data_IF_087736580487
#
_entry.id   IF_087736580487
#
_cell.length_a   1.000
_cell.length_b   1.000
_cell.length_c   1.000
_cell.angle_alpha   90.00
_cell.angle_beta   90.00
_cell.angle_gamma   90.00
#
_symmetry.space_group_name_H-M   'P 1'
#
loop_
_entity.id
_entity.type
_entity.pdbx_description
1 polymer ?
#
# COMPACT_ATOMS: atom_id res chain seq x y z
N UNK A 1 7.71 25.29 -51.14
CA UNK A 1 7.06 23.88 -51.18
C UNK A 1 6.17 23.26 -50.23
N UNK A 2 4.82 23.07 -50.62
CA UNK A 2 3.98 22.38 -49.55
C UNK A 2 3.29 21.00 -50.20
N UNK A 3 3.40 20.11 -49.11
CA UNK A 3 2.74 18.92 -50.13
C UNK A 3 2.72 17.65 -48.61
N UNK A 4 1.56 16.80 -48.60
CA UNK A 4 0.56 17.45 -48.03
C UNK A 4 -0.60 16.46 -46.51
N UNK A 5 -0.98 17.02 -45.64
CA UNK A 5 -1.71 16.15 -44.91
C UNK A 5 -2.89 16.03 -45.40
N UNK A 6 -2.74 14.11 -45.24
CA UNK A 6 -4.25 13.54 -45.50
C UNK A 6 -5.30 13.50 -44.47
N UNK A 7 -6.51 13.92 -45.10
CA UNK A 7 -7.68 13.74 -44.33
C UNK A 7 -8.16 12.32 -44.19
N UNK A 8 -9.37 12.07 -43.41
CA UNK A 8 -10.47 11.43 -43.02
C UNK A 8 -10.24 9.95 -42.26
N UNK A 9 -10.59 10.00 -41.46
CA UNK A 9 -12.38 9.16 -41.85
C UNK A 9 -13.04 9.73 -40.08
N UNK A 10 -14.19 9.89 -40.24
CA UNK A 10 -15.20 10.06 -39.01
C UNK A 10 -15.87 8.82 -38.66
N UNK A 11 -16.43 8.67 -37.70
CA UNK A 11 -17.80 7.19 -36.73
C UNK A 11 -16.77 6.85 -35.93
N UNK A 12 -17.81 6.43 -34.84
CA UNK A 12 -18.75 6.45 -34.04
C UNK A 12 -19.17 6.35 -32.76
N UNK A 13 -19.32 7.55 -32.00
CA UNK A 13 -19.51 7.49 -30.33
C UNK A 13 -19.94 5.79 -29.66
N UNK A 14 -19.76 5.83 -28.94
CA UNK A 14 -20.20 4.92 -27.96
C UNK A 14 -20.14 5.26 -26.27
N UNK A 15 -20.19 5.25 -24.98
CA UNK A 15 -21.02 6.12 -24.20
C UNK A 15 -19.94 6.16 -22.98
N UNK A 16 -20.17 7.68 -22.54
CA UNK A 16 -19.58 7.73 -21.49
C UNK A 16 -19.55 6.98 -20.15
N UNK A 17 -18.34 6.11 -19.72
CA UNK A 17 -18.23 5.93 -18.57
C UNK A 17 -17.67 6.76 -17.70
N UNK A 18 -18.04 7.75 -16.76
CA UNK A 18 -17.74 8.63 -15.68
C UNK A 18 -17.07 8.05 -14.69
N UNK A 19 -15.82 7.92 -14.89
CA UNK A 19 -15.42 7.63 -13.58
C UNK A 19 -13.98 8.58 -13.44
N UNK A 20 -14.03 9.75 -13.58
CA UNK A 20 -13.45 10.95 -13.72
C UNK A 20 -13.60 11.29 -12.30
N UNK A 21 -13.03 10.20 -10.98
CA UNK A 21 -13.13 10.08 -10.25
C UNK A 21 -11.85 10.87 -9.43
N UNK A 22 -11.31 12.16 -8.82
CA UNK A 22 -9.67 12.01 -8.56
C UNK A 22 -9.30 11.43 -7.33
N UNK A 23 -8.33 11.22 -7.64
CA UNK A 23 -7.53 10.95 -6.13
C UNK A 23 -7.62 11.42 -5.14
N UNK A 24 -8.51 11.25 -4.01
CA UNK A 24 -8.19 12.09 -2.73
C UNK A 24 -7.05 13.10 -3.26
N UNK A 25 -5.82 13.15 -3.65
CA UNK A 25 -4.41 13.66 -3.46
C UNK A 25 -4.69 14.64 -4.31
N UNK A 26 -5.51 14.81 -5.66
CA UNK A 26 -5.67 15.77 -6.64
C UNK A 26 -7.09 16.47 -6.75
N UNK A 27 -7.90 16.59 -5.50
CA UNK A 27 -9.05 16.89 -5.64
C UNK A 27 -8.68 18.31 -5.75
N UNK A 28 -8.88 19.85 -6.48
CA UNK A 28 -9.01 21.27 -6.31
C UNK A 28 -10.14 21.45 -6.02
N UNK A 29 -10.01 21.93 -4.89
CA UNK A 29 -11.62 22.91 -4.41
C UNK A 29 -11.66 24.45 -5.06
N UNK A 30 -13.24 24.37 -5.76
CA UNK A 30 -13.64 25.90 -6.22
C UNK A 30 -14.49 26.02 -4.83
N UNK A 31 -14.22 27.32 -4.55
CA UNK A 31 -14.67 27.89 -3.45
C UNK A 31 -16.27 28.70 -3.79
N UNK A 32 -17.26 28.37 -3.09
CA UNK A 32 -18.70 28.83 -3.72
C UNK A 32 -18.39 30.25 -2.92
N UNK A 33 -18.90 31.34 -3.89
CA UNK A 33 -18.94 32.62 -3.52
C UNK A 33 -20.44 32.91 -2.56
N UNK A 34 -19.90 33.74 -1.82
CA UNK A 34 -20.57 34.38 -0.34
C UNK A 34 -21.66 35.15 -0.85
N UNK A 35 -22.80 34.62 -1.04
CA UNK A 35 -24.18 35.69 -0.33
C UNK A 35 -24.34 35.97 0.28
N UNK A 36 -24.59 37.05 1.20
CA UNK A 36 -24.56 38.20 2.14
C UNK A 36 -26.12 38.64 2.29
N UNK A 37 -26.74 38.14 3.50
CA UNK A 37 -28.16 38.47 3.97
C UNK A 37 -28.08 38.28 5.31
N UNK A 38 -29.00 39.63 5.96
CA UNK A 38 -28.85 39.67 7.61
C UNK A 38 -30.09 38.84 7.98
N UNK A 39 -29.52 38.52 9.28
CA UNK A 39 -30.47 38.29 10.22
C UNK A 39 -30.09 38.45 11.84
N UNK A 40 -30.28 38.72 12.77
CA UNK A 40 -30.12 38.89 14.01
C UNK A 40 -30.50 37.67 14.81
N UNK A 41 -29.56 36.65 15.05
CA UNK A 41 -29.97 35.77 16.31
C UNK A 41 -28.48 35.19 17.01
N UNK A 42 -28.92 34.68 18.73
CA UNK A 42 -28.32 34.83 20.01
C UNK A 42 -27.16 33.64 19.63
N UNK A 43 -26.67 33.55 20.87
CA UNK A 43 -24.68 33.10 20.65
C UNK A 43 -24.68 32.32 21.05
N UNK A 44 -25.83 30.52 20.82
CA UNK A 44 -25.05 29.57 20.91
C UNK A 44 -24.67 29.48 19.73
N UNK A 45 -24.32 29.97 18.29
CA UNK A 45 -23.94 29.96 17.20
C UNK A 45 -22.13 29.79 17.31
N UNK A 46 -21.56 30.16 18.44
CA UNK A 46 -19.84 30.48 18.67
C UNK A 46 -19.31 29.63 18.47
N UNK A 47 -19.77 28.17 19.32
CA UNK A 47 -18.88 27.14 19.74
C UNK A 47 -18.83 26.19 18.60
N UNK A 48 -20.07 26.04 17.87
CA UNK A 48 -20.19 25.01 16.91
C UNK A 48 -19.36 25.63 15.62
N UNK A 49 -19.42 26.85 15.86
CA UNK A 49 -18.30 27.82 14.18
C UNK A 49 -17.07 27.38 14.57
N UNK A 50 -16.59 27.64 15.67
CA UNK A 50 -15.03 27.46 16.11
C UNK A 50 -14.57 25.78 16.11
N UNK A 51 -15.89 25.21 16.19
CA UNK A 51 -15.25 23.56 16.40
C UNK A 51 -15.08 23.32 14.75
N UNK A 52 -15.87 23.88 13.90
CA UNK A 52 -15.99 23.62 12.56
C UNK A 52 -15.22 24.20 11.98
N UNK A 53 -14.17 25.46 12.72
CA UNK A 53 -13.08 26.07 11.91
C UNK A 53 -11.68 25.09 12.63
N UNK A 54 -11.72 25.04 13.73
CA UNK A 54 -10.82 24.07 14.52
C UNK A 54 -10.42 22.38 13.20
N UNK A 55 -11.85 21.82 12.92
CA UNK A 55 -11.82 20.68 12.34
C UNK A 55 -11.37 20.74 10.92
N UNK A 56 -12.08 21.87 10.22
CA UNK A 56 -11.16 22.48 8.63
C UNK A 56 -9.95 22.55 8.88
N UNK A 57 -9.30 23.33 10.11
CA UNK A 57 -7.87 23.78 10.03
C UNK A 57 -7.64 22.23 10.68
N UNK A 58 -7.76 21.51 11.03
CA UNK A 58 -7.14 20.35 11.37
C UNK A 58 -7.69 19.32 10.07
N UNK A 59 -8.28 19.48 8.92
CA UNK A 59 -8.06 18.67 8.05
C UNK A 59 -7.46 19.08 7.27
N UNK A 60 -7.37 20.54 6.93
CA UNK A 60 -6.31 20.81 5.80
C UNK A 60 -5.06 20.88 6.33
N UNK A 61 -3.89 20.33 7.54
CA UNK A 61 -2.84 20.24 8.56
C UNK A 61 -2.77 18.62 7.62
N UNK A 62 -3.96 17.56 8.19
CA UNK A 62 -3.96 16.48 8.08
C UNK A 62 -3.87 16.22 6.41
N UNK A 63 -4.27 16.66 5.55
CA UNK A 63 -3.87 16.83 4.03
C UNK A 63 -2.56 17.02 3.58
N UNK A 64 -1.72 18.38 4.11
CA UNK A 64 -0.35 18.78 3.93
C UNK A 64 0.18 17.75 4.26
N UNK A 65 -0.09 16.93 5.72
CA UNK A 65 0.79 16.26 6.79
C UNK A 65 0.11 14.46 6.45
N UNK A 66 -0.58 13.93 5.79
CA UNK A 66 -0.83 12.67 6.16
C UNK A 66 -0.03 11.84 7.33
N UNK A 67 0.93 11.81 7.44
CA UNK A 67 1.53 10.96 8.65
C UNK A 67 1.05 11.77 10.00
N UNK A 68 -0.06 12.56 10.30
CA UNK A 68 -0.13 13.52 11.33
C UNK A 68 -1.05 13.13 12.37
N UNK A 69 -2.41 12.04 11.40
CA UNK A 69 -3.48 11.98 11.81
C UNK A 69 -3.31 10.32 12.46
N UNK A 70 -1.90 9.51 11.98
CA UNK A 70 -2.05 8.43 12.37
C UNK A 70 -1.20 8.06 13.61
N UNK A 71 -0.21 9.14 13.25
CA UNK A 71 0.68 9.62 14.47
C UNK A 71 -0.06 9.94 15.53
N UNK A 72 -1.11 10.81 15.61
CA UNK A 72 -1.81 11.50 17.02
C UNK A 72 -2.21 10.07 17.07
N UNK A 73 -2.73 9.07 16.48
CA UNK A 73 -3.72 7.84 16.85
C UNK A 73 -2.73 7.05 17.80
N UNK A 74 -1.26 7.01 17.18
CA UNK A 74 -0.67 6.02 17.69
C UNK A 74 0.07 6.57 19.27
N UNK A 75 0.33 7.62 19.34
CA UNK A 75 0.56 8.43 20.35
C UNK A 75 -0.38 8.84 21.23
N UNK A 76 -1.58 8.46 21.18
CA UNK A 76 -2.64 8.59 22.17
C UNK A 76 -2.69 7.25 22.46
N UNK A 77 -2.90 5.75 21.55
CA UNK A 77 -2.99 5.06 22.76
C UNK A 77 -0.96 4.55 23.16
N UNK A 78 -0.33 4.54 22.98
CA UNK A 78 0.71 4.52 23.79
C UNK A 78 0.81 5.36 24.95
N UNK A 79 0.49 6.82 25.05
CA UNK A 79 0.31 7.69 26.18
C UNK A 79 -0.92 7.05 26.99
N UNK A 80 -1.94 6.79 26.32
CA UNK A 80 -2.92 5.77 27.66
C UNK A 80 -2.74 4.40 28.01
N UNK A 81 -1.35 3.72 27.27
CA UNK A 81 -1.21 3.07 27.71
C UNK A 81 0.32 3.41 29.11
N UNK A 82 1.27 4.44 29.03
CA UNK A 82 1.75 4.83 30.07
C UNK A 82 1.43 5.41 31.36
N UNK A 83 0.35 6.19 30.93
CA UNK A 83 -0.79 6.63 32.49
C UNK A 83 -0.81 5.17 33.86
N UNK A 84 -1.01 4.17 32.71
CA UNK A 84 -1.21 2.69 33.76
C UNK A 84 -0.17 1.38 33.21
N UNK A 85 0.77 1.29 33.00
CA UNK A 85 1.68 0.64 32.49
C UNK A 85 1.71 -0.95 33.09
N UNK A 86 1.03 -1.69 32.17
CA UNK A 86 0.95 -3.36 32.94
C UNK A 86 0.05 -4.04 31.81
N UNK A 87 -0.08 -5.71 32.53
CA UNK A 87 -0.89 -6.39 31.71
C UNK A 87 -2.60 -6.19 31.68
N UNK A 88 -2.78 -5.43 33.03
CA UNK A 88 -4.17 -5.05 33.32
C UNK A 88 -4.55 -3.57 32.25
N UNK A 89 -4.08 -3.33 31.74
CA UNK A 89 -4.17 -2.24 30.70
C UNK A 89 -4.76 -2.51 29.38
N UNK A 90 -5.98 -2.11 28.64
CA UNK A 90 -6.60 -2.57 27.46
C UNK A 90 -5.47 -2.72 26.68
N UNK A 91 -5.17 -1.57 26.89
CA UNK A 91 -4.19 -1.31 25.33
C UNK A 91 -2.53 -2.28 25.38
N UNK A 92 -2.15 -2.88 26.73
CA UNK A 92 -1.25 -3.95 26.55
C UNK A 92 -1.30 -4.68 25.25
N UNK A 93 -2.67 -5.13 25.16
CA UNK A 93 -2.89 -6.23 24.18
C UNK A 93 -3.13 -5.44 22.64
N UNK A 94 -2.57 -4.56 22.49
CA UNK A 94 -2.41 -3.71 20.88
C UNK A 94 -0.62 -4.07 20.85
N UNK A 95 -0.38 -3.65 21.95
CA UNK A 95 1.19 -2.92 22.27
C UNK A 95 2.39 -4.63 22.24
N UNK A 96 1.70 -5.16 23.00
CA UNK A 96 2.08 -6.95 23.16
C UNK A 96 1.86 -8.06 22.47
N UNK A 97 2.55 -9.05 22.57
CA UNK A 97 2.11 -10.37 21.96
C UNK A 97 0.61 -11.07 23.26
N UNK A 98 -0.21 -11.32 22.91
CA UNK A 98 -1.08 -11.78 23.78
C UNK A 98 -1.01 -13.53 24.06
N UNK A 99 -1.28 -13.81 25.10
CA UNK A 99 -1.67 -15.35 25.13
C UNK A 99 0.05 -16.22 25.33
N UNK A 100 0.72 -15.75 26.35
CA UNK A 100 2.27 -16.35 26.08
C UNK A 100 1.55 -17.27 27.54
N UNK A 101 2.09 -18.70 26.76
CA UNK A 101 2.25 -20.21 27.71
C UNK A 101 3.28 -20.30 28.29
N UNK A 102 4.34 -20.13 27.73
CA UNK A 102 5.85 -19.80 28.82
C UNK A 102 6.16 -21.08 27.65
N UNK A 103 7.27 -21.67 28.04
CA UNK A 103 8.44 -22.72 27.31
C UNK A 103 7.78 -24.14 27.51
N UNK A 104 7.59 -24.67 25.92
CA UNK A 104 7.66 -26.26 26.54
C UNK A 104 8.24 -27.04 26.98
N UNK A 105 9.64 -26.79 27.07
CA UNK A 105 10.28 -26.97 27.78
C UNK A 105 12.09 -26.39 28.54
N UNK A 106 12.44 -27.12 29.56
CA UNK A 106 13.16 -26.22 30.59
C UNK A 106 14.13 -25.39 29.31
N UNK A 107 14.22 -23.82 29.23
CA UNK A 107 15.10 -23.07 28.24
C UNK A 107 14.70 -23.23 26.97
N UNK A 108 13.90 -23.61 26.72
CA UNK A 108 13.54 -23.35 24.88
C UNK A 108 12.35 -22.04 25.18
N UNK A 109 12.05 -21.63 23.87
CA UNK A 109 11.13 -20.12 23.60
C UNK A 109 9.82 -20.41 23.80
N UNK A 110 9.49 -18.96 24.02
CA UNK A 110 8.18 -18.71 24.56
C UNK A 110 6.95 -19.22 23.49
N UNK A 111 6.57 -20.04 23.69
CA UNK A 111 5.14 -20.34 23.32
C UNK A 111 3.85 -20.03 23.42
N UNK A 112 3.11 -19.25 22.44
CA UNK A 112 1.97 -18.45 22.19
C UNK A 112 0.59 -18.71 21.62
N UNK A 113 -0.30 -19.20 22.25
CA UNK A 113 -1.58 -19.45 21.81
C UNK A 113 -2.52 -18.21 21.08
N UNK A 114 -3.62 -18.51 20.55
CA UNK A 114 -4.34 -17.38 19.36
C UNK A 114 -5.59 -17.36 20.64
N UNK A 115 -6.04 -15.79 20.00
CA UNK A 115 -7.45 -15.26 20.15
C UNK A 115 -7.56 -13.95 20.15
N UNK A 116 -8.66 -13.16 20.22
CA UNK A 116 -9.19 -12.29 20.18
C UNK A 116 -8.71 -10.80 20.08
N UNK A 117 -7.41 -11.09 21.21
CA UNK A 117 -6.68 -10.16 21.23
C UNK A 117 -5.59 -9.71 20.15
N UNK A 118 -5.36 -10.75 19.66
CA UNK A 118 -4.33 -10.41 18.04
C UNK A 118 -5.07 -9.75 17.27
N UNK A 119 -6.03 -10.01 17.48
CA UNK A 119 -6.75 -8.32 16.53
C UNK A 119 -6.56 -7.16 17.23
N UNK A 120 -6.77 -6.78 18.14
CA UNK A 120 -6.35 -5.27 18.71
C UNK A 120 -4.74 -5.28 18.08
N UNK A 121 -3.67 -6.36 18.58
CA UNK A 121 -2.41 -6.17 18.14
C UNK A 121 -2.68 -5.33 16.89
N UNK A 122 -3.28 -6.39 15.58
CA UNK A 122 -3.07 -6.01 14.12
C UNK A 122 -3.21 -4.74 14.10
N UNK A 123 -4.80 -4.43 14.46
CA UNK A 123 -5.34 -3.01 14.28
C UNK A 123 -4.42 -2.13 14.70
N UNK A 124 -3.96 -1.84 15.85
CA UNK A 124 -2.66 -0.91 16.11
C UNK A 124 -1.78 -0.85 15.36
N UNK A 125 -1.09 -2.26 15.24
CA UNK A 125 0.47 -2.34 14.01
C UNK A 125 -0.14 -1.98 12.34
N UNK A 126 -1.26 -1.74 12.79
CA UNK A 126 -1.86 -1.32 11.15
C UNK A 126 -1.54 0.37 10.98
N UNK A 127 -2.28 0.94 12.47
CA UNK A 127 -1.86 2.56 12.32
C UNK A 127 -0.11 3.22 12.79
N UNK A 128 0.10 1.61 13.37
CA UNK A 128 1.64 2.21 13.35
C UNK A 128 2.63 2.06 11.68
N UNK A 129 2.27 1.09 11.10
CA UNK A 129 2.53 0.70 9.40
C UNK A 129 2.32 1.69 8.77
N UNK A 130 0.66 2.56 8.92
CA UNK A 130 0.28 3.21 8.16
C UNK A 130 1.18 5.09 8.41
N UNK A 131 1.58 5.06 9.87
CA UNK A 131 2.17 5.99 10.57
C UNK A 131 3.66 6.12 9.47
N UNK A 132 4.26 4.86 9.58
CA UNK A 132 5.64 4.68 9.10
C UNK A 132 6.18 4.93 7.55
N UNK A 133 5.03 4.39 6.91
CA UNK A 133 4.61 4.69 5.15
C UNK A 133 4.99 6.01 4.74
N UNK A 134 3.51 7.01 5.36
CA UNK A 134 3.96 7.96 4.91
C UNK A 134 4.74 8.74 5.82
N UNK A 135 5.17 8.63 6.82
CA UNK A 135 6.67 9.59 7.46
C UNK A 135 7.40 9.29 6.69
N UNK A 136 7.97 7.83 6.32
CA UNK A 136 8.82 7.61 5.14
C UNK A 136 9.22 8.28 3.65
N UNK A 137 7.97 7.71 3.52
CA UNK A 137 7.31 8.71 2.16
C UNK A 137 8.13 10.15 1.97
N UNK A 138 7.16 10.96 2.81
CA UNK A 138 7.65 12.20 3.00
C UNK A 138 8.40 13.14 3.18
N UNK A 139 8.95 12.70 4.31
CA UNK A 139 9.88 12.74 5.36
C UNK A 139 11.77 12.48 4.69
N UNK A 140 11.48 10.85 4.14
CA UNK A 140 12.71 10.01 3.59
C UNK A 140 12.71 10.49 2.10
N UNK A 141 11.55 9.43 1.82
CA UNK A 141 12.33 8.98 0.50
C UNK A 141 11.78 10.17 -0.62
N UNK A 142 10.70 11.28 -0.62
CA UNK A 142 10.87 12.76 -1.26
C UNK A 142 11.86 13.26 -1.62
N UNK A 143 12.98 13.69 -0.45
CA UNK A 143 13.76 14.54 -0.57
C UNK A 143 15.04 13.68 -1.46
N UNK A 144 14.83 12.21 -1.21
CA UNK A 144 16.10 11.51 -2.07
C UNK A 144 15.36 11.64 -3.76
N UNK A 145 14.12 11.26 -3.81
CA UNK A 145 13.35 11.32 -5.31
C UNK A 145 14.04 12.75 -6.23
N UNK A 146 13.90 13.83 -5.31
CA UNK A 146 14.44 15.15 -5.52
C UNK A 146 15.28 15.09 -6.14
N UNK A 147 16.49 14.50 -4.95
CA UNK A 147 18.24 14.37 -5.31
C UNK A 147 18.76 13.79 -6.47
N UNK A 148 17.65 12.43 -6.46
CA UNK A 148 17.86 11.29 -7.67
C UNK A 148 17.27 12.13 -9.09
N UNK A 149 16.99 13.79 -9.21
CA UNK A 149 16.46 13.82 -10.70
C UNK A 149 15.32 13.41 -11.02
N UNK A 150 14.21 13.36 -10.04
CA UNK A 150 13.03 12.69 -10.67
C UNK A 150 12.77 14.02 -10.11
N UNK A 151 11.90 14.56 -11.59
CA UNK A 151 11.41 15.97 -11.04
C UNK A 151 9.82 16.00 -11.38
N UNK A 152 9.11 15.21 -12.34
CA UNK A 152 7.56 14.44 -12.62
C UNK A 152 7.19 14.02 -10.91
N UNK A 153 5.80 14.75 -10.73
CA UNK A 153 5.14 14.53 -9.44
C UNK A 153 4.13 13.02 -9.32
N UNK A 154 4.01 12.73 -10.57
CA UNK A 154 3.69 11.46 -10.72
C UNK A 154 4.62 9.96 -10.47
N UNK A 155 5.51 10.74 -11.65
CA UNK A 155 6.57 9.37 -10.84
C UNK A 155 7.42 9.85 -10.01
N UNK A 156 7.63 10.99 -8.99
CA UNK A 156 7.97 10.86 -7.68
C UNK A 156 7.32 10.06 -6.83
N UNK A 157 5.44 10.25 -7.08
CA UNK A 157 4.90 9.02 -5.75
C UNK A 157 5.12 7.73 -6.07
N UNK A 158 4.54 7.32 -7.77
CA UNK A 158 5.30 6.13 -7.60
C UNK A 158 6.75 5.42 -7.51
N UNK A 159 7.59 6.43 -7.34
CA UNK A 159 9.37 5.77 -7.20
C UNK A 159 8.85 5.67 -5.42
N UNK A 160 8.45 6.60 -4.49
CA UNK A 160 7.88 6.78 -3.48
C UNK A 160 7.44 5.30 -2.65
N UNK A 161 6.24 4.96 -3.40
CA UNK A 161 5.63 4.05 -3.23
C UNK A 161 6.41 2.66 -3.52
N UNK A 162 7.36 2.53 -4.24
CA UNK A 162 7.79 1.50 -5.12
C UNK A 162 9.18 1.06 -3.74
N UNK A 163 9.85 2.05 -3.70
CA UNK A 163 11.25 2.42 -2.69
C UNK A 163 10.76 1.93 -1.37
N UNK A 164 9.39 2.10 -0.91
CA UNK A 164 8.81 2.22 0.51
C UNK A 164 8.57 0.41 0.65
N UNK A 165 7.71 -0.03 -0.58
CA UNK A 165 7.97 -1.50 -0.27
C UNK A 165 9.16 -2.19 -0.53
N UNK A 166 10.20 -1.96 -1.01
CA UNK A 166 11.75 -2.77 -1.27
C UNK A 166 12.16 -2.28 0.36
N UNK A 167 12.00 -1.04 0.94
CA UNK A 167 12.57 -1.10 2.53
C UNK A 167 12.00 -1.58 3.47
N UNK A 168 10.66 -1.59 3.15
CA UNK A 168 9.44 -2.88 4.09
C UNK A 168 10.48 -4.08 4.01
N UNK A 169 10.34 -4.91 3.10
CA UNK A 169 10.35 -6.46 2.58
C UNK A 169 12.00 -6.15 3.02
N UNK A 170 12.94 -5.34 2.49
CA UNK A 170 14.33 -5.47 2.76
C UNK A 170 14.87 -6.29 4.02
N UNK A 171 13.90 -5.25 5.54
CA UNK A 171 13.98 -5.66 6.51
C UNK A 171 12.76 -7.13 7.29
N UNK A 172 11.66 -7.22 6.49
CA UNK A 172 10.86 -8.35 7.02
C UNK A 172 10.83 -9.71 6.40
N UNK A 173 11.69 -9.63 4.92
CA UNK A 173 12.06 -10.58 4.04
C UNK A 173 13.43 -11.89 4.90
N UNK A 174 14.35 -11.02 5.35
CA UNK A 174 15.25 -11.99 6.10
C UNK A 174 14.56 -12.09 7.25
N UNK A 175 14.05 -11.27 7.96
CA UNK A 175 13.32 -11.81 9.33
C UNK A 175 12.53 -13.32 9.12
N UNK A 176 11.35 -13.13 8.11
CA UNK A 176 10.79 -13.99 7.58
C UNK A 176 11.35 -14.99 7.52
N UNK A 177 12.51 -15.24 6.27
CA UNK A 177 13.36 -17.03 6.23
C UNK A 177 13.99 -17.23 8.03
N UNK A 178 14.55 -16.26 8.63
CA UNK A 178 14.92 -16.40 9.80
C UNK A 178 13.95 -16.82 10.73
N UNK A 179 12.73 -16.60 11.08
CA UNK A 179 11.70 -17.59 11.83
C UNK A 179 11.07 -18.89 10.87
N UNK A 180 10.88 -18.99 9.90
CA UNK A 180 11.00 -20.38 9.13
C UNK A 180 11.57 -20.89 9.25
N UNK A 181 13.11 -20.74 9.47
CA UNK A 181 14.67 -21.11 9.55
C UNK A 181 14.55 -21.92 11.18
N UNK A 182 13.88 -21.35 11.91
CA UNK A 182 13.36 -21.80 13.21
C UNK A 182 12.95 -23.03 13.80
N UNK A 183 12.44 -23.17 12.63
CA UNK A 183 11.03 -24.70 12.76
C UNK A 183 11.24 -25.57 11.64
N UNK A 184 10.52 -26.57 11.73
CA UNK A 184 9.96 -27.80 10.49
C UNK A 184 10.26 -27.70 8.98
N UNK A 185 9.35 -25.91 8.86
CA UNK A 185 9.41 -25.34 7.49
C UNK A 185 10.77 -25.32 6.72
N UNK A 186 11.53 -25.05 7.06
CA UNK A 186 12.84 -24.81 6.08
C UNK A 186 12.80 -25.19 4.94
N UNK A 187 13.21 -24.09 4.16
CA UNK A 187 13.19 -24.20 2.64
C UNK A 187 11.59 -25.32 1.89
N UNK A 188 10.76 -24.89 2.65
CA UNK A 188 9.05 -24.88 2.31
C UNK A 188 8.72 -26.32 2.35
N UNK A 189 9.23 -26.50 3.22
CA UNK A 189 9.02 -28.34 3.70
C UNK A 189 7.54 -28.66 3.75
N UNK A 190 6.77 -29.28 2.52
CA UNK A 190 5.42 -29.18 2.80
C UNK A 190 4.74 -30.40 4.00
N UNK A 191 5.73 -30.94 3.86
CA UNK A 191 5.23 -32.37 4.98
C UNK A 191 4.88 -31.63 6.20
N UNK A 192 6.17 -30.85 6.86
CA UNK A 192 5.55 -29.88 7.82
C UNK A 192 4.19 -29.27 7.97
N UNK A 193 4.01 -28.56 7.15
CA UNK A 193 2.71 -27.77 7.22
C UNK A 193 1.76 -28.84 7.89
N UNK A 194 1.34 -29.71 7.74
CA UNK A 194 0.37 -30.57 8.15
C UNK A 194 1.08 -31.40 9.46
N UNK A 195 2.11 -31.75 9.07
CA UNK A 195 2.56 -32.66 10.69
C UNK A 195 2.63 -31.71 12.07
N UNK A 196 1.86 -32.60 12.88
CA UNK A 196 1.39 -32.40 13.96
C UNK A 196 0.15 -30.88 14.06
N UNK A 197 -0.37 -31.53 13.73
CA UNK A 197 -1.61 -30.26 12.96
C UNK A 197 -2.55 -31.15 14.39
N UNK A 198 -3.62 -30.02 14.98
CA UNK A 198 -3.79 -28.52 14.75
C UNK A 198 -2.21 -27.93 15.52
N UNK A 199 -1.91 -26.97 15.07
CA UNK A 199 -0.86 -25.97 15.26
C UNK A 199 -1.47 -24.61 16.06
N UNK A 200 -1.48 -25.06 17.23
CA UNK A 200 -2.89 -24.36 18.44
C UNK A 200 -1.53 -23.15 18.41
N UNK A 201 -0.13 -23.37 18.89
CA UNK A 201 0.78 -22.53 19.68
C UNK A 201 1.63 -21.97 18.59
N UNK A 202 2.47 -21.19 18.79
CA UNK A 202 3.75 -20.71 17.91
C UNK A 202 4.62 -20.52 18.75
N UNK A 203 6.30 -20.38 18.22
CA UNK A 203 7.18 -19.74 19.08
C UNK A 203 6.85 -18.19 18.92
N UNK A 204 7.29 -17.08 20.02
CA UNK A 204 7.02 -15.69 19.98
C UNK A 204 7.24 -14.94 18.52
N UNK A 205 8.64 -15.48 17.78
CA UNK A 205 8.82 -14.49 17.10
C UNK A 205 8.19 -15.41 15.86
N UNK A 206 7.59 -16.25 15.67
CA UNK A 206 6.34 -16.58 14.31
C UNK A 206 5.33 -16.02 14.97
N UNK A 207 4.73 -15.95 15.82
CA UNK A 207 3.75 -15.11 16.37
C UNK A 207 3.78 -13.34 15.70
N UNK A 208 4.97 -13.17 15.92
CA UNK A 208 4.77 -11.93 15.89
C UNK A 208 5.01 -11.48 14.16
N UNK A 209 5.99 -12.07 13.66
CA UNK A 209 6.14 -12.04 11.92
C UNK A 209 4.69 -12.03 11.50
N UNK A 210 3.79 -13.31 12.01
CA UNK A 210 2.51 -13.59 10.85
C UNK A 210 1.57 -12.46 11.39
N UNK A 211 1.49 -12.09 12.53
CA UNK A 211 0.23 -10.92 13.05
C UNK A 211 1.22 -9.26 12.75
N UNK A 212 2.58 -9.03 12.38
CA UNK A 212 3.06 -7.94 12.18
C UNK A 212 2.62 -7.60 9.87
N UNK A 213 2.64 -9.15 9.48
CA UNK A 213 2.54 -9.11 8.24
C UNK A 213 0.81 -9.13 8.12
N UNK A 214 0.38 -9.67 8.95
CA UNK A 214 -1.07 -9.26 8.95
C UNK A 214 -1.82 -7.89 8.98
N UNK A 215 -1.21 -7.52 9.43
CA UNK A 215 -1.72 -5.61 10.32
C UNK A 215 -0.90 -5.04 8.97
N UNK A 216 0.64 -5.11 7.96
CA UNK A 216 0.81 -4.89 7.17
C UNK A 216 -0.46 -5.21 5.75
N UNK A 217 -0.52 -5.92 5.26
CA UNK A 217 -1.90 -6.55 4.51
C UNK A 217 -3.01 -6.06 4.97
N UNK A 218 -3.55 -5.78 5.93
CA UNK A 218 -4.33 -5.03 6.44
C UNK A 218 -4.13 -3.39 5.76
N UNK A 219 -3.17 -2.72 6.18
CA UNK A 219 -3.14 -1.33 5.97
C UNK A 219 -2.69 -1.16 4.44
N UNK A 220 -2.25 -2.08 3.53
CA UNK A 220 -2.46 -2.17 2.44
C UNK A 220 -3.52 -2.41 1.41
N UNK A 221 -4.84 -3.35 2.16
CA UNK A 221 -6.07 -3.07 1.87
C UNK A 221 -6.51 -1.48 1.99
N UNK A 222 -6.28 -1.49 3.38
CA UNK A 222 -7.04 0.08 3.45
C UNK A 222 -6.47 1.42 2.76
N UNK A 223 -5.18 1.21 2.06
CA UNK A 223 -5.13 2.06 1.23
C UNK A 223 -5.26 2.17 0.06
N UNK A 224 -6.00 0.96 -0.42
CA UNK A 224 -6.62 0.34 -1.79
C UNK A 224 -7.76 1.06 -1.47
N UNK A 225 -8.63 0.56 -0.63
CA UNK A 225 -10.18 0.96 -0.39
C UNK A 225 -10.25 2.67 -0.32
N UNK A 226 -9.19 3.18 0.26
CA UNK A 226 -9.66 4.41 0.48
C UNK A 226 -8.82 5.29 -1.11
N UNK A 227 -8.63 4.34 -2.04
CA UNK A 227 -7.82 5.34 -3.05
C UNK A 227 -6.72 6.11 -2.68
N UNK A 228 -5.79 5.89 -1.81
CA UNK A 228 -5.21 6.44 -1.59
C UNK A 228 -3.46 7.06 -3.16
N UNK A 229 -3.87 5.44 -3.51
CA UNK A 229 -2.84 5.24 -4.75
C UNK A 229 -3.97 5.31 -5.93
N UNK A 230 -3.24 6.19 -7.31
CA UNK A 230 -3.74 6.46 -7.64
C UNK A 230 -4.49 4.99 -8.60
N UNK A 231 -5.60 4.55 -8.82
CA UNK A 231 -6.27 3.20 -9.80
C UNK A 231 -5.50 2.70 -10.76
N UNK A 232 -4.82 1.54 -11.10
CA UNK A 232 -3.61 1.42 -12.86
C UNK A 232 -4.44 0.99 -13.45
N UNK A 233 -4.41 0.40 -14.59
CA UNK A 233 -5.24 -0.78 -15.32
C UNK A 233 -5.06 -2.15 -15.13
N UNK A 234 -4.60 -2.32 -14.00
CA UNK A 234 -4.60 -4.00 -13.31
C UNK A 234 -5.37 -4.09 -11.91
N UNK A 235 -6.20 -2.66 -11.34
CA UNK A 235 -6.86 -2.49 -10.39
C UNK A 235 -7.93 -3.84 -10.23
N UNK A 236 -9.06 -4.31 -10.80
CA UNK A 236 -9.62 -4.88 -10.06
C UNK A 236 -8.69 -6.51 -10.21
N UNK A 237 -8.11 -6.99 -10.48
CA UNK A 237 -7.16 -7.52 -10.17
C UNK A 237 -6.21 -7.87 -9.48
N UNK A 238 -5.78 -6.41 -8.82
CA UNK A 238 -5.38 -6.16 -7.15
C UNK A 238 -6.35 -6.19 -6.28
N UNK A 239 -7.57 -5.54 -6.45
CA UNK A 239 -9.22 -5.84 -5.30
C UNK A 239 -8.96 -7.38 -5.50
N UNK A 240 -9.01 -8.36 -6.23
CA UNK A 240 -9.64 -9.64 -6.33
C UNK A 240 -8.01 -10.46 -5.35
N UNK A 241 -6.95 -9.98 -5.72
CA UNK A 241 -5.50 -10.21 -5.09
C UNK A 241 -5.78 -10.21 -3.34
N UNK A 242 -6.49 -8.93 -3.27
CA UNK A 242 -6.53 -8.14 -1.49
C UNK A 242 -7.78 -8.94 -0.88
N UNK A 243 -8.85 -9.23 -1.76
CA UNK A 243 -9.66 -10.29 -1.00
C UNK A 243 -9.15 -11.72 -0.76
N UNK A 244 -8.62 -12.07 -1.58
CA UNK A 244 -8.31 -13.73 -1.90
C UNK A 244 -7.32 -13.85 -0.83
N UNK A 245 -5.90 -12.75 -0.83
CA UNK A 245 -5.23 -12.42 0.63
C UNK A 245 -5.49 -12.15 1.63
N UNK A 246 -6.68 -11.81 1.95
CA UNK A 246 -6.90 -11.41 3.42
C UNK A 246 -7.69 -11.92 3.82
N UNK A 247 -8.45 -12.80 3.10
CA UNK A 247 -9.15 -14.25 3.19
C UNK A 247 -8.15 -15.48 3.80
N UNK A 248 -6.74 -16.15 2.89
CA UNK A 248 -6.02 -16.58 3.26
C UNK A 248 -5.16 -16.54 4.85
N UNK A 249 -4.80 -14.99 4.78
CA UNK A 249 -4.31 -14.79 5.90
C UNK A 249 -5.28 -15.08 7.18
N UNK A 250 -6.92 -14.32 7.42
CA UNK A 250 -7.87 -14.79 8.13
C UNK A 250 -8.07 -15.92 8.59
N UNK A 251 -8.25 -16.86 7.66
CA UNK A 251 -8.42 -18.44 8.00
C UNK A 251 -7.29 -19.35 8.39
N UNK A 252 -6.38 -18.64 7.22
CA UNK A 252 -5.32 -20.20 7.94
C UNK A 252 -4.93 -19.55 9.38
N UNK A 253 -5.01 -18.73 9.98
CA UNK A 253 -4.90 -17.79 11.20
C UNK A 253 -5.58 -18.73 12.24
N UNK A 254 -7.47 -18.49 11.50
CA UNK A 254 -8.14 -18.87 12.71
C UNK A 254 -8.61 -20.90 12.88
N UNK A 255 -8.28 -21.25 11.75
CA UNK A 255 -8.24 -22.86 11.11
C UNK A 255 -7.06 -23.31 11.64
N UNK A 256 -5.95 -22.88 12.31
CA UNK A 256 -4.17 -23.53 12.68
C UNK A 256 -3.45 -23.81 11.25
N UNK A 257 -3.61 -23.22 10.11
CA UNK A 257 -2.92 -23.11 9.04
C UNK A 257 -2.02 -22.47 8.93
N UNK A 258 -1.56 -21.87 9.77
CA UNK A 258 -0.56 -20.36 10.06
C UNK A 258 1.24 -21.07 9.49
N UNK A 259 1.48 -22.29 9.37
CA UNK A 259 2.50 -22.67 9.11
C UNK A 259 2.71 -22.73 7.30
N UNK A 260 1.07 -23.11 6.71
CA UNK A 260 1.33 -22.68 5.11
C UNK A 260 1.38 -21.31 5.06
N UNK A 261 1.01 -20.16 5.78
CA UNK A 261 0.61 -18.65 5.58
C UNK A 261 2.09 -18.44 5.96
N UNK A 262 2.68 -18.66 6.63
CA UNK A 262 4.33 -18.12 6.83
C UNK A 262 4.73 -18.59 5.43
N UNK A 263 4.47 -20.03 4.96
CA UNK A 263 5.15 -20.05 3.74
C UNK A 263 4.92 -19.23 2.68
N UNK A 264 3.99 -18.93 2.79
CA UNK A 264 3.18 -17.59 1.39
C UNK A 264 3.69 -16.63 1.53
N UNK A 265 3.50 -15.86 2.48
CA UNK A 265 3.85 -14.70 2.93
C UNK A 265 5.26 -14.39 2.68
N UNK A 266 6.22 -15.14 2.87
CA UNK A 266 8.05 -15.31 2.84
C UNK A 266 8.35 -15.49 1.04
N UNK A 267 7.84 -16.49 0.40
CA UNK A 267 7.59 -16.41 -1.01
C UNK A 267 7.33 -14.90 -1.73
N UNK A 268 6.33 -14.74 -1.13
CA UNK A 268 5.22 -12.96 -1.53
C UNK A 268 6.59 -12.08 -1.35
N UNK A 269 6.98 -11.84 -0.23
CA UNK A 269 7.96 -10.83 0.86
C UNK A 269 9.03 -10.61 -0.49
N UNK A 270 9.73 -11.96 -0.66
CA UNK A 270 11.09 -11.82 -1.37
C UNK A 270 10.90 -11.31 -2.61
N UNK A 271 9.82 -11.71 -3.44
CA UNK A 271 9.30 -11.66 -4.49
C UNK A 271 9.05 -9.71 -5.44
N UNK A 272 8.11 -9.70 -4.38
CA UNK A 272 7.65 -8.36 -3.94
C UNK A 272 9.11 -7.49 -3.90
N UNK A 273 9.94 -7.64 -3.12
CA UNK A 273 11.16 -7.01 -2.57
C UNK A 273 11.68 -7.24 -4.30
N UNK A 274 12.05 -8.02 -4.99
CA UNK A 274 12.35 -7.73 -6.42
C UNK A 274 11.62 -7.22 -7.61
N UNK A 275 10.71 -7.55 -7.19
CA UNK A 275 9.61 -6.07 -7.87
C UNK A 275 9.80 -4.67 -7.98
N UNK A 276 9.87 -4.70 -6.55
CA UNK A 276 9.47 -3.03 -6.39
C UNK A 276 11.32 -2.59 -6.43
N UNK A 277 12.56 -3.26 -6.24
CA UNK A 277 13.34 -2.56 -6.76
C UNK A 277 13.41 -2.59 -8.29
N UNK A 278 13.05 -3.65 -9.15
CA UNK A 278 13.72 -3.25 -10.68
C UNK A 278 12.68 -2.92 -10.77
N UNK A 279 11.46 -1.97 -10.27
CA UNK A 279 11.00 -0.91 -10.97
C UNK A 279 11.40 0.63 -9.83
N UNK A 280 12.46 0.64 -8.88
CA UNK A 280 12.84 1.56 -8.56
C UNK A 280 14.08 1.94 -9.52
N UNK A 281 15.06 0.83 -9.96
CA UNK A 281 16.09 1.12 -10.60
C UNK A 281 15.60 1.68 -11.69
N UNK A 282 14.54 1.38 -12.73
CA UNK A 282 13.87 1.88 -14.18
C UNK A 282 13.58 3.30 -13.53
N UNK A 283 12.88 3.49 -12.17
CA UNK A 283 12.54 5.27 -12.07
C UNK A 283 13.75 6.02 -12.24
N UNK A 284 15.05 5.44 -11.33
CA UNK A 284 16.80 6.42 -11.86
C UNK A 284 16.92 5.68 -12.74
N UNK A 285 16.83 4.97 -14.02
CA UNK A 285 16.85 5.32 -15.18
C UNK A 285 18.50 4.63 -15.33
N UNK A 286 18.59 3.93 -14.48
CA UNK A 286 19.75 2.87 -14.03
C UNK A 286 20.29 1.73 -15.26
N UNK A 287 21.32 1.87 -15.59
CA UNK A 287 22.30 0.30 -16.56
C UNK A 287 21.97 -0.38 -16.15
N UNK A 288 22.16 -1.22 -14.88
CA UNK A 288 21.63 -2.62 -14.28
C UNK A 288 20.26 -2.81 -14.40
N UNK A 289 19.34 -2.27 -15.03
CA UNK A 289 17.70 -2.45 -14.73
C UNK A 289 17.06 -3.62 -15.57
N UNK A 290 17.71 -4.32 -16.80
CA UNK A 290 17.55 -5.43 -17.96
C UNK A 290 18.48 -6.12 -16.89
N UNK A 291 19.40 -6.48 -16.53
CA UNK A 291 20.07 -7.62 -15.92
C UNK A 291 19.29 -8.15 -14.29
N UNK A 292 18.53 -6.97 -13.89
CA UNK A 292 18.18 -6.78 -12.79
C UNK A 292 16.63 -7.46 -12.72
N UNK A 293 16.04 -7.00 -14.01
CA UNK A 293 14.43 -7.05 -14.34
C UNK A 293 14.87 -8.82 -14.30
N UNK A 294 15.56 -9.24 -15.12
CA UNK A 294 15.95 -11.23 -15.61
C UNK A 294 16.07 -11.64 -14.90
N UNK A 295 17.09 -11.25 -13.28
CA UNK A 295 16.59 -11.92 -11.69
C UNK A 295 15.40 -11.73 -11.27
N UNK A 296 14.65 -10.76 -10.95
CA UNK A 296 13.52 -10.53 -10.88
C UNK A 296 12.55 -11.53 -11.40
N UNK A 297 12.11 -11.85 -12.73
CA UNK A 297 11.94 -12.97 -13.22
C UNK A 297 11.96 -14.06 -13.03
N UNK A 298 13.31 -14.77 -13.01
CA UNK A 298 13.70 -15.82 -12.17
C UNK A 298 13.25 -16.24 -10.70
N UNK A 299 13.44 -15.00 -9.90
CA UNK A 299 12.76 -15.41 -8.29
C UNK A 299 11.20 -15.49 -8.73
N UNK A 300 10.73 -14.71 -9.23
CA UNK A 300 9.27 -14.82 -9.59
C UNK A 300 9.03 -16.04 -9.60
N UNK A 301 9.12 -16.49 -10.53
CA UNK A 301 8.78 -17.99 -11.75
C UNK A 301 9.14 -19.37 -10.41
N UNK A 302 10.50 -18.88 -9.61
CA UNK A 302 10.43 -19.33 -8.64
C UNK A 302 9.62 -19.88 -7.51
N UNK A 303 9.51 -18.52 -6.69
CA UNK A 303 8.67 -18.23 -5.53
C UNK A 303 7.31 -18.54 -5.88
N UNK A 304 7.37 -17.86 -6.62
CA UNK A 304 5.17 -17.75 -6.57
C UNK A 304 4.56 -18.61 -7.64
N UNK A 305 5.45 -19.61 -8.41
CA UNK A 305 4.91 -20.35 -9.26
C UNK A 305 5.22 -22.02 -8.79
N UNK A 306 6.21 -22.16 -9.06
CA UNK A 306 7.19 -23.65 -8.45
C UNK A 306 7.00 -23.97 -7.42
N UNK A 307 6.88 -22.82 -6.14
CA UNK A 307 6.93 -23.50 -4.71
C UNK A 307 5.51 -23.52 -4.31
N UNK A 308 4.59 -22.43 -4.92
CA UNK A 308 3.18 -22.20 -4.69
C UNK A 308 2.35 -23.41 -5.32
N UNK A 309 3.07 -23.92 -6.72
CA UNK A 309 2.28 -25.23 -7.16
C UNK A 309 2.52 -26.54 -6.10
N UNK A 310 4.50 -26.35 -5.29
CA UNK A 310 4.40 -27.29 -5.05
C UNK A 310 3.49 -27.47 -3.45
N UNK A 311 2.89 -26.40 -3.26
CA UNK A 311 2.03 -26.24 -1.82
C UNK A 311 0.92 -26.23 -2.40
N UNK A 312 0.12 -26.48 -3.78
CA UNK A 312 -0.87 -26.70 -4.12
C UNK A 312 -1.34 -28.23 -4.55
N UNK A 313 0.25 -28.51 -5.33
CA UNK A 313 0.05 -30.40 -4.80
C UNK A 313 0.03 -31.18 -4.03
N UNK A 314 0.53 -30.44 -2.58
CA UNK A 314 0.91 -30.76 -1.18
C UNK A 314 -0.49 -30.69 -0.80
N UNK A 315 -1.10 -29.86 -1.23
CA UNK A 315 -2.50 -29.88 -0.15
C UNK A 315 -3.81 -30.81 -1.43
N UNK A 316 -3.03 -31.74 -2.39
CA UNK A 316 -4.26 -32.47 -2.54
C UNK A 316 -3.58 -34.13 -2.23
N UNK A 317 -2.45 -34.12 -1.90
CA UNK A 317 -1.66 -35.57 -1.78
C UNK A 317 -1.53 -36.01 -0.66
N UNK A 318 -0.62 -34.68 0.38
CA UNK A 318 -0.52 -34.57 1.91
C UNK A 318 -1.48 -34.56 2.90
N UNK A 319 -2.25 -33.60 2.29
CA UNK A 319 -3.17 -32.93 3.13
C UNK A 319 -4.22 -33.99 3.58
N UNK A 320 -4.74 -34.75 3.32
CA UNK A 320 -5.30 -35.88 3.93
C UNK A 320 -4.59 -37.19 4.40
N UNK A 321 -3.54 -37.30 4.18
CA UNK A 321 -3.12 -38.62 4.31
C UNK A 321 -1.38 -38.13 5.22
N UNK A 322 -1.52 -36.87 5.59
CA UNK A 322 -0.22 -36.89 7.05
C UNK A 322 -0.86 -36.18 7.94
N UNK A 323 -1.41 -37.13 8.93
CA UNK A 323 -1.99 -36.83 10.06
C UNK A 323 -3.33 -36.85 10.13
N UNK A 324 -4.25 -36.68 11.23
CA UNK A 324 -5.24 -36.98 11.69
C UNK A 324 -6.62 -36.79 10.77
N UNK A 325 -7.13 -37.06 9.78
CA UNK A 325 -7.71 -36.10 8.60
C UNK A 325 -9.38 -36.19 9.16
N UNK A 326 -9.85 -35.14 10.14
CA UNK A 326 -11.44 -35.69 10.58
C UNK A 326 -11.56 -34.29 11.15
N UNK A 327 -12.94 -33.83 11.35
CA UNK A 327 -13.52 -32.84 11.70
C UNK A 327 -13.82 -32.67 13.05
N UNK A 328 -13.07 -32.28 14.26
CA UNK A 328 -13.52 -32.26 16.03
C UNK A 328 -13.43 -30.87 16.27
N UNK A 329 -14.14 -30.08 16.67
CA UNK A 329 -14.55 -28.72 17.64
C UNK A 329 -13.65 -29.02 18.51
N UNK A 330 -13.47 -30.04 19.56
CA UNK A 330 -13.21 -30.11 20.59
C UNK A 330 -11.71 -29.94 20.70
N UNK A 331 -11.23 -31.15 19.79
CA UNK A 331 -9.65 -30.57 19.82
C UNK A 331 -9.27 -29.79 18.71
N UNK A 332 -10.61 -28.88 18.19
CA UNK A 332 -10.28 -27.93 16.98
C UNK A 332 -8.73 -28.40 15.97
N UNK A 333 -9.67 -29.53 15.31
CA UNK A 333 -8.62 -30.39 14.50
C UNK A 333 -10.00 -30.23 13.66
N UNK A 334 -9.36 -29.34 12.45
CA UNK A 334 -10.29 -28.65 11.33
C UNK A 334 -9.68 -29.50 9.78
N UNK A 335 -8.52 -30.34 9.87
CA UNK A 335 -8.51 -30.85 9.06
C UNK A 335 -9.30 -31.71 8.05
N UNK A 336 -9.80 -31.60 7.07
CA UNK A 336 -11.45 -32.09 6.74
C UNK A 336 -11.36 -31.78 5.36
N UNK A 337 -12.04 -32.66 4.36
CA UNK A 337 -12.69 -32.78 3.18
C UNK A 337 -13.40 -31.02 2.64
N UNK A 338 -13.90 -30.05 3.40
CA UNK A 338 -14.30 -28.84 3.69
C UNK A 338 -12.98 -28.11 3.41
N UNK A 339 -12.27 -27.95 4.30
CA UNK A 339 -10.95 -27.53 4.76
C UNK A 339 -10.01 -27.45 3.64
N UNK A 340 -9.83 -28.62 2.75
CA UNK A 340 -9.06 -29.43 2.02
C UNK A 340 -9.41 -28.04 0.82
N UNK A 341 -10.79 -28.44 0.35
CA UNK A 341 -11.79 -27.34 -0.75
C UNK A 341 -10.99 -26.11 -0.36
N UNK A 342 -11.45 -25.72 0.57
CA UNK A 342 -11.34 -23.76 0.27
C UNK A 342 -9.69 -23.48 0.92
N UNK A 343 -8.72 -24.35 1.22
CA UNK A 343 -7.13 -24.52 1.31
C UNK A 343 -7.04 -24.59 0.03
N UNK A 344 -7.25 -25.14 -0.56
CA UNK A 344 -7.02 -25.67 -2.46
C UNK A 344 -7.88 -24.75 -2.99
N UNK A 345 -8.80 -24.19 -3.21
CA UNK A 345 -9.38 -23.01 -3.72
C UNK A 345 -8.78 -21.83 -3.14
N UNK A 346 -8.66 -21.04 -2.75
CA UNK A 346 -8.06 -20.03 -2.18
C UNK A 346 -6.49 -20.23 -2.87
N UNK A 347 -5.96 -20.68 -2.45
CA UNK A 347 -4.50 -21.07 -3.02
C UNK A 347 -4.09 -20.81 -4.51
N UNK A 348 -5.26 -22.06 -5.20
CA UNK A 348 -5.45 -21.69 -6.55
C UNK A 348 -6.33 -20.63 -7.19
N UNK A 349 -6.59 -19.59 -6.58
CA UNK A 349 -6.91 -18.19 -6.47
C UNK A 349 -5.97 -17.46 -6.75
N UNK A 350 -4.98 -17.77 -5.60
CA UNK A 350 -3.84 -16.55 -6.09
C UNK A 350 -2.86 -17.20 -6.58
N UNK A 351 -2.87 -18.59 -6.96
CA UNK A 351 -1.71 -18.91 -8.12
C UNK A 351 -2.52 -18.05 -9.55
N UNK A 352 -3.55 -18.27 -10.24
CA UNK A 352 -4.04 -17.90 -10.78
C UNK A 352 -4.01 -16.14 -11.40
N UNK A 353 -4.25 -15.23 -10.12
CA UNK A 353 -3.48 -13.90 -10.15
C UNK A 353 -2.22 -13.63 -10.52
N UNK A 354 -1.23 -14.35 -9.77
CA UNK A 354 -0.24 -14.81 -9.50
C UNK A 354 0.30 -14.65 -11.48
N UNK A 355 -0.17 -16.10 -11.93
CA UNK A 355 0.14 -16.42 -13.43
C UNK A 355 -0.38 -14.79 -14.55
N UNK A 356 -1.33 -14.43 -13.90
CA UNK A 356 -1.92 -13.19 -14.84
C UNK A 356 -0.74 -12.19 -14.84
N UNK A 357 -0.36 -12.09 -13.79
CA UNK A 357 1.08 -11.01 -13.39
C UNK A 357 2.12 -11.39 -13.96
N UNK A 358 2.33 -13.04 -13.92
CA UNK A 358 3.59 -13.48 -15.00
C UNK A 358 3.53 -13.04 -16.25
N UNK A 359 2.31 -13.31 -17.19
CA UNK A 359 1.79 -12.79 -18.46
C UNK A 359 2.22 -11.55 -18.60
N UNK A 360 2.39 -10.69 -17.93
CA UNK A 360 2.46 -8.81 -18.03
C UNK A 360 3.73 -9.12 -17.75
N UNK A 361 4.43 -9.99 -16.74
CA UNK A 361 5.94 -9.62 -16.82
C UNK A 361 6.84 -10.44 -17.48
N UNK A 362 6.40 -11.26 -18.45
CA UNK A 362 6.90 -11.91 -19.36
C UNK A 362 6.80 -11.00 -21.15
N UNK A 363 5.32 -10.29 -20.97
CA UNK A 363 5.14 -9.37 -22.12
C UNK A 363 6.00 -7.71 -22.23
N UNK A 364 6.67 -7.37 -20.72
CA UNK A 364 7.04 -6.75 -20.98
C UNK A 364 8.90 -6.75 -21.46
N UNK A 365 9.37 -8.08 -20.99
CA UNK A 365 10.86 -8.70 -21.40
C UNK A 365 10.69 -9.16 -22.65
N UNK A 366 9.37 -9.45 -23.40
CA UNK A 366 8.97 -9.17 -24.88
C UNK A 366 9.42 -8.57 -25.76
N UNK A 367 8.77 -7.42 -25.18
CA UNK A 367 9.05 -5.93 -25.53
C UNK A 367 10.38 -4.87 -25.36
N UNK A 368 10.87 -5.51 -24.82
CA UNK A 368 12.26 -5.26 -24.56
C UNK A 368 12.86 -5.65 -25.43
N UNK A 369 13.06 -7.20 -25.16
CA UNK A 369 13.89 -7.51 -26.10
C UNK A 369 13.73 -7.26 -27.67
N UNK A 370 12.47 -7.04 -27.88
CA UNK A 370 12.20 -6.96 -29.72
C UNK A 370 11.64 -5.46 -29.83
N UNK A 371 11.80 -4.68 -29.36
CA UNK A 371 11.54 -3.07 -29.12
C UNK A 371 13.06 -2.05 -29.00
N UNK A 372 13.41 -2.24 -30.07
CA UNK A 372 15.16 -1.66 -30.15
C UNK A 372 15.23 -0.14 -29.81
N UNK A 373 14.59 0.14 -29.04
CA UNK A 373 14.72 1.79 -28.67
C UNK A 373 14.24 2.23 -27.40
N UNK A 374 13.31 1.40 -26.27
CA UNK A 374 13.06 2.32 -25.37
C UNK A 374 13.27 1.09 -24.15
N UNK A 375 13.75 1.20 -23.04
CA UNK A 375 14.05 0.72 -22.07
C UNK A 375 12.87 -0.30 -21.08
N UNK A 376 12.66 -0.97 -20.57
CA UNK A 376 11.80 -2.01 -19.97
C UNK A 376 10.55 -1.28 -19.31
N UNK A 377 9.53 -0.86 -20.48
CA UNK A 377 8.20 0.09 -20.06
C UNK A 377 7.20 -0.56 -19.46
N UNK A 378 6.91 -0.60 -18.26
CA UNK A 378 5.49 -1.34 -17.99
C UNK A 378 4.40 -0.39 -18.09
N UNK A 379 3.56 -1.40 -18.77
CA UNK A 379 2.41 -0.95 -19.12
C UNK A 379 1.51 -0.84 -18.40
N UNK A 380 1.43 -1.48 -16.65
CA UNK A 380 0.92 -0.78 -15.55
C UNK A 380 1.02 0.78 -15.55
N UNK A 381 2.43 1.15 -16.15
CA UNK A 381 2.87 2.66 -16.02
C UNK A 381 2.62 4.05 -17.17
N UNK A 382 2.18 3.11 -17.90
CA UNK A 382 1.52 3.40 -18.96
C UNK A 382 0.65 4.83 -18.41
N UNK A 383 -0.39 4.65 -17.92
CA UNK A 383 -1.68 5.40 -17.47
C UNK A 383 -0.40 6.33 -16.75
N UNK A 384 0.59 6.50 -16.08
CA UNK A 384 1.02 7.25 -14.97
C UNK A 384 1.69 8.65 -16.29
N UNK A 385 2.21 8.22 -17.06
CA UNK A 385 2.41 9.35 -18.58
C UNK A 385 1.01 10.10 -19.15
N UNK A 386 0.03 8.94 -19.52
CA UNK A 386 -1.25 9.66 -20.44
C UNK A 386 -2.06 10.83 -19.39
N UNK A 387 -2.15 10.23 -18.20
CA UNK A 387 -2.94 11.13 -17.28
C UNK A 387 -1.40 11.99 -16.67
N UNK A 388 -0.53 12.27 -16.46
CA UNK A 388 0.39 13.62 -16.72
C UNK A 388 0.26 14.52 -17.42
N UNK A 389 -0.10 14.26 -18.47
CA UNK A 389 -0.26 14.92 -20.02
C UNK A 389 -1.59 15.52 -20.26
N UNK A 390 -2.69 14.98 -19.30
CA UNK A 390 -3.93 15.33 -19.39
C UNK A 390 -3.86 16.66 -17.99
N UNK A 391 -2.82 15.90 -17.60
CA UNK A 391 -3.08 17.36 -15.76
C UNK A 391 -2.33 18.38 -16.13
N UNK A 392 -0.97 17.82 -17.12
CA UNK A 392 -0.56 19.47 -17.58
C UNK A 392 -1.16 20.30 -19.14
N UNK A 393 -2.16 19.94 -19.57
CA UNK A 393 -2.76 19.97 -20.72
C UNK A 393 -3.64 20.95 -19.65
N UNK A 394 -4.82 20.34 -18.32
CA UNK A 394 -5.40 21.41 -18.12
C UNK A 394 -4.55 22.40 -16.67
N UNK A 395 -3.40 22.15 -16.45
CA UNK A 395 -2.92 22.90 -15.65
C UNK A 395 -2.31 24.32 -16.90
N UNK A 396 -2.28 23.73 -17.99
CA UNK A 396 -1.98 24.77 -19.25
C UNK A 396 -3.12 25.83 -19.44
N UNK A 397 -4.34 25.10 -19.57
CA UNK A 397 -5.50 25.90 -19.79
C UNK A 397 -5.92 26.96 -18.66
N UNK A 398 -5.87 26.11 -17.02
CA UNK A 398 -5.97 26.85 -16.16
C UNK A 398 -4.50 28.45 -15.90
N UNK A 399 -3.96 28.22 -16.43
CA UNK A 399 -3.11 29.35 -16.49
C UNK A 399 -2.92 29.96 -17.93
N UNK A 400 -3.89 30.05 -18.79
CA UNK A 400 -4.40 30.67 -19.51
C UNK A 400 -5.55 31.64 -19.02
N UNK A 401 -6.35 30.94 -19.00
CA UNK A 401 -7.85 31.37 -17.86
C UNK A 401 -7.37 32.47 -17.42
N UNK A 402 -6.19 32.80 -15.79
CA UNK A 402 -5.86 33.23 -15.14
C UNK A 402 -5.19 34.13 -15.96
N UNK A 403 -4.46 34.36 -17.16
CA UNK A 403 -4.08 35.36 -17.91
C UNK A 403 -4.86 36.43 -18.42
N UNK A 404 -6.11 36.14 -18.44
CA UNK A 404 -7.68 37.37 -18.43
C UNK A 404 -7.37 37.96 -16.89
N UNK A 405 -6.45 39.01 -16.66
CA UNK A 405 -6.99 39.67 -15.32
C UNK A 405 -8.31 40.82 -16.12
N UNK A 406 -9.22 40.59 -15.36
CA UNK A 406 -10.35 41.24 -15.84
C UNK A 406 -9.81 43.15 -15.26
N UNK A 407 -9.59 43.58 -16.94
CA UNK A 407 -9.61 45.54 -16.47
C UNK A 407 -10.68 46.10 -15.27
N UNK A 408 -10.28 46.62 -14.22
CA UNK A 408 -11.27 47.65 -13.11
C UNK A 408 -11.65 48.56 -13.88
N UNK A 409 -13.17 48.84 -14.54
CA UNK A 409 -13.76 49.55 -15.13
C UNK A 409 -14.63 50.28 -13.82
N UNK A 410 -14.13 51.85 -13.54
CA UNK A 410 -14.52 52.67 -12.57
C UNK A 410 -15.61 53.72 -14.14
N UNK A 411 -16.86 53.41 -13.93
CA UNK A 411 -17.96 54.04 -14.93
C UNK A 411 -17.53 53.97 -16.47
N UNK A 412 -17.34 52.92 -17.09
CA UNK A 412 -17.10 52.48 -18.37
C UNK A 412 -16.06 53.35 -18.83
N UNK A 413 -14.93 53.78 -18.09
CA UNK A 413 -13.57 54.05 -19.04
C UNK A 413 -12.56 52.66 -18.24
N UNK A 414 -11.75 52.61 -19.08
CA UNK A 414 -10.67 51.64 -18.79
C UNK A 414 -9.35 52.56 -18.04
N UNK A 415 -9.05 52.35 -16.71
CA UNK A 415 -7.68 52.47 -16.33
C UNK A 415 -6.85 51.85 -16.24
N UNK A 416 -5.65 52.28 -17.06
CA UNK A 416 -4.47 51.82 -17.23
C UNK A 416 -3.56 52.28 -15.66
N UNK A 417 -3.33 51.22 -14.89
CA UNK A 417 -2.62 51.11 -14.06
C UNK A 417 -0.94 51.26 -14.02
N UNK A 418 -0.63 52.47 -14.19
CA UNK A 418 1.16 52.87 -14.28
C UNK A 418 1.51 52.05 -13.44
N UNK A 419 2.43 51.36 -13.20
CA UNK A 419 3.10 51.16 -12.35
C UNK A 419 4.45 52.00 -11.78
N UNK A 420 4.32 52.59 -11.13
CA UNK A 420 5.98 53.14 -10.25
C UNK A 420 6.40 52.48 -9.54
N UNK A 421 7.58 52.62 -9.73
CA UNK A 421 8.66 51.62 -9.28
C UNK A 421 9.39 52.00 -7.79
N UNK A 422 8.81 51.94 -6.54
CA UNK A 422 9.39 52.48 -5.40
C UNK A 422 10.51 51.42 -4.96
N UNK A 423 11.54 51.38 -4.93
CA UNK A 423 12.60 52.11 -3.91
C UNK A 423 13.30 51.41 -2.64
N UNK A 424 14.21 51.08 -3.17
CA UNK A 424 15.44 50.25 -1.95
C UNK A 424 15.08 50.90 -0.51
N UNK A 425 14.42 50.19 0.57
CA UNK A 425 14.99 50.81 1.55
C UNK A 425 15.97 50.50 2.25
N UNK A 426 16.92 51.30 2.19
CA UNK A 426 18.24 51.33 2.90
C UNK A 426 17.87 51.44 4.36
N UNK A 427 18.23 50.55 5.38
CA UNK A 427 18.66 50.92 7.17
C UNK A 427 19.62 51.35 7.23
N UNK A 428 19.16 53.01 8.03
CA UNK A 428 20.36 53.79 8.52
C UNK A 428 20.07 53.17 10.08
N UNK A 429 21.59 52.57 10.36
CA UNK A 429 21.80 52.67 11.82
C UNK A 429 22.04 54.11 12.22
N UNK A 430 21.23 54.49 13.69
CA UNK A 430 21.57 55.51 14.19
C UNK A 430 22.15 54.78 15.75
N UNK A 431 23.46 55.70 16.29
CA UNK A 431 24.45 55.62 16.94
C UNK A 431 24.57 54.93 18.65
#
# INVERSE_FOLDING_TARGET
MARPRRASSNLGGDPRGDTSAPAWATMERTQPAQSSSGGKDLPQHSKRRKARSALHKWKQISFRHTWLTPLVLMVAILAAYLVNPGEQNPFHKAIFLSYNLGPDYPGGPDMYGKGYADWVFVGFYTIVLTFTREFIMQRLLRPMAIKCGIRKRGKQSRFMEQMYTAMYFAFLGPFGLYVMKQGSLWYFNTTAMFEGFPHRKHEGAFKAYYLIQASYWAQQAIVLVLQQEKPRKDFKELVLHHIVTLALIGLSYRFHFAKMGIAVYITHDISDFFLATSKTLNYLDSFIVGPYYLTFMGVWIYLRHYINLRILWATLTEFATVGPYELNWETQQYKCWISQIITFGLLACLQAVNLFWLYLILRIAKNYVFSDSQGPQDERSEDEEEDEEIERAQRNEDLKLNGNKPALQLNGVPVEGEAKPEGVRERRRKA
#
